data_IF_449761844296
#
_entry.id   IF_449761844296
#
_cell.length_a   1.000
_cell.length_b   1.000
_cell.length_c   1.000
_cell.angle_alpha   90.00
_cell.angle_beta   90.00
_cell.angle_gamma   90.00
#
_symmetry.space_group_name_H-M   'P 1'
#
loop_
_entity.id
_entity.type
_entity.pdbx_description
1 polymer ?
#
# COMPACT_ATOMS: atom_id res chain seq x y z
N UNK A 1 18.17 1.97 32.72
CA UNK A 1 17.29 1.82 31.49
C UNK A 1 18.06 1.78 30.42
N UNK A 2 18.94 1.30 29.95
CA UNK A 2 20.03 1.66 28.62
C UNK A 2 19.15 2.35 27.33
N UNK A 3 18.90 2.89 27.64
CA UNK A 3 18.45 4.14 25.79
C UNK A 3 19.51 3.57 24.78
N UNK A 4 18.66 2.37 24.10
CA UNK A 4 19.54 1.90 23.09
C UNK A 4 19.43 2.80 21.80
N UNK A 5 20.54 3.52 21.33
CA UNK A 5 20.72 4.61 20.29
C UNK A 5 20.02 3.80 18.76
N UNK A 6 18.92 4.42 18.83
CA UNK A 6 18.12 3.71 17.32
C UNK A 6 18.87 4.64 16.34
N UNK A 7 19.47 3.88 15.69
CA UNK A 7 20.02 4.71 14.22
C UNK A 7 19.35 4.99 13.35
N UNK A 8 20.05 5.85 12.77
CA UNK A 8 19.46 7.10 11.72
C UNK A 8 19.10 5.84 10.36
N UNK A 9 19.34 4.42 9.93
CA UNK A 9 19.09 3.73 9.10
C UNK A 9 17.24 3.89 9.39
N UNK A 10 16.73 3.99 10.23
CA UNK A 10 15.29 4.49 10.75
C UNK A 10 14.13 4.78 9.61
N UNK A 11 14.78 5.60 8.81
CA UNK A 11 14.23 6.62 7.69
C UNK A 11 13.96 5.51 6.76
N UNK A 12 15.03 5.13 5.91
CA UNK A 12 15.02 3.77 4.45
C UNK A 12 14.52 2.69 5.20
N UNK A 13 14.13 2.41 6.31
CA UNK A 13 13.70 0.53 6.56
C UNK A 13 11.63 1.25 6.85
N UNK A 14 11.44 2.41 7.51
CA UNK A 14 10.19 3.21 7.26
C UNK A 14 9.74 3.20 6.07
N UNK A 15 10.31 3.62 5.14
CA UNK A 15 9.93 4.09 3.79
C UNK A 15 9.83 3.26 2.89
N UNK A 16 10.75 2.27 3.08
CA UNK A 16 10.29 0.22 2.18
C UNK A 16 9.37 0.05 2.90
N UNK A 17 8.62 0.15 4.14
CA UNK A 17 7.42 -0.88 4.44
C UNK A 17 6.18 -0.02 3.80
N UNK A 18 6.50 1.31 4.14
CA UNK A 18 4.92 2.19 3.62
C UNK A 18 5.02 2.05 2.13
N UNK A 19 6.47 2.09 1.25
CA UNK A 19 6.37 1.39 0.00
C UNK A 19 5.92 0.12 -0.45
N UNK A 20 6.14 -0.75 0.26
CA UNK A 20 5.79 -2.06 -0.32
C UNK A 20 4.15 -2.18 0.70
N UNK A 21 3.08 -1.69 1.49
CA UNK A 21 2.15 -1.32 1.82
C UNK A 21 1.13 -1.07 0.70
N UNK A 22 1.91 0.10 0.42
CA UNK A 22 1.18 0.88 -1.04
C UNK A 22 1.05 0.27 -2.59
N UNK A 23 2.73 -0.16 -2.63
CA UNK A 23 2.64 -0.98 -3.55
C UNK A 23 2.01 -2.38 -3.94
N UNK A 24 1.72 -3.42 -2.95
CA UNK A 24 1.57 -4.57 -2.99
C UNK A 24 0.22 -4.60 -3.37
N UNK A 25 -0.81 -3.72 -3.09
CA UNK A 25 -2.47 -3.60 -3.04
C UNK A 25 -2.79 -3.00 -4.13
N UNK A 26 -2.04 -1.89 -4.80
CA UNK A 26 -2.10 -1.63 -6.13
C UNK A 26 -1.82 -2.83 -7.39
N UNK A 27 -0.51 -3.53 -7.23
CA UNK A 27 -0.31 -4.61 -8.03
C UNK A 27 -1.10 -5.37 -8.08
N UNK A 28 -1.59 -5.93 -6.80
CA UNK A 28 -2.68 -7.01 -6.81
C UNK A 28 -4.03 -6.16 -7.29
N UNK A 29 -4.35 -5.06 -7.31
CA UNK A 29 -5.72 -4.69 -7.91
C UNK A 29 -5.09 -4.74 -9.69
N UNK A 30 -4.05 -4.28 -10.24
CA UNK A 30 -4.07 -4.51 -11.77
C UNK A 30 -3.54 -5.79 -11.97
N UNK A 31 -3.14 -6.89 -11.59
CA UNK A 31 -3.13 -8.42 -11.92
C UNK A 31 -4.25 -8.76 -11.89
N UNK A 32 -5.13 -8.66 -10.81
CA UNK A 32 -6.42 -9.16 -11.11
C UNK A 32 -7.49 -8.27 -11.57
N UNK A 33 -6.99 -7.47 -11.70
CA UNK A 33 -8.14 -6.84 -12.98
C UNK A 33 -8.25 -7.03 -13.89
N UNK A 34 -7.33 -7.24 -14.55
CA UNK A 34 -6.78 -6.99 -15.79
C UNK A 34 -7.12 -8.63 -16.25
N UNK A 35 -6.87 -9.87 -15.38
CA UNK A 35 -7.34 -10.57 -15.79
C UNK A 35 -8.67 -11.10 -15.87
N UNK A 36 -9.54 -9.79 -14.73
CA UNK A 36 -10.91 -10.11 -15.13
C UNK A 36 -11.66 -9.17 -16.02
N UNK A 37 -10.92 -7.91 -16.49
CA UNK A 37 -11.36 -7.53 -17.47
C UNK A 37 -10.86 -8.25 -19.06
N UNK A 38 -10.02 -9.34 -19.21
CA UNK A 38 -9.83 -10.21 -19.98
C UNK A 38 -10.68 -11.14 -20.56
N UNK A 39 -10.99 -11.92 -18.94
CA UNK A 39 -12.56 -12.55 -19.60
C UNK A 39 -13.62 -12.30 -19.46
N UNK A 40 -13.76 -10.66 -18.77
CA UNK A 40 -15.42 -10.09 -18.69
C UNK A 40 -14.97 -9.31 -20.56
N UNK A 41 -14.32 -8.73 -21.16
CA UNK A 41 -14.22 -8.19 -22.39
C UNK A 41 -13.99 -6.85 -21.95
N UNK A 42 -14.37 -6.28 -20.66
CA UNK A 42 -14.37 -5.00 -20.41
C UNK A 42 -12.63 -4.00 -19.94
N UNK A 43 -12.19 -4.76 -20.84
CA UNK A 43 -10.44 -4.01 -20.57
C UNK A 43 -11.00 -2.38 -21.12
N UNK A 44 -10.23 -1.58 -20.00
CA UNK A 44 -9.79 -1.67 -19.17
C UNK A 44 -10.57 -1.04 -17.53
N UNK A 45 -12.22 -1.91 -17.52
CA UNK A 45 -12.79 -0.77 -16.77
C UNK A 45 -12.64 -1.63 -14.83
N UNK A 46 -12.40 -2.60 -15.27
CA UNK A 46 -12.17 -3.51 -13.86
C UNK A 46 -10.49 -3.11 -13.28
N UNK A 47 -10.04 -3.74 -14.03
CA UNK A 47 -8.22 -3.36 -14.18
C UNK A 47 -8.43 -1.85 -13.32
N UNK A 48 -9.03 -0.65 -13.68
CA UNK A 48 -9.27 0.69 -12.99
C UNK A 48 -10.27 1.11 -11.87
N UNK A 49 -10.72 0.43 -11.92
CA UNK A 49 -11.65 -0.04 -10.23
C UNK A 49 -10.68 -0.48 -9.12
N UNK A 50 -10.68 -1.57 -9.91
CA UNK A 50 -9.22 -2.61 -8.98
C UNK A 50 -8.25 -1.46 -8.27
N UNK A 51 -7.31 -1.02 -9.50
CA UNK A 51 -6.15 -0.52 -8.85
C UNK A 51 -6.77 0.89 -8.13
N UNK A 52 -8.09 1.67 -8.24
CA UNK A 52 -8.49 2.71 -7.26
C UNK A 52 -8.82 2.01 -5.87
N UNK A 53 -9.27 0.88 -5.87
CA UNK A 53 -9.68 0.29 -4.44
C UNK A 53 -8.43 0.03 -4.12
N UNK A 54 -7.25 -0.72 -4.87
CA UNK A 54 -6.28 -1.06 -4.07
C UNK A 54 -5.25 0.59 -3.58
N UNK A 55 -5.54 1.70 -4.03
CA UNK A 55 -5.02 3.35 -3.92
C UNK A 55 -5.39 3.43 -2.84
N UNK A 56 -6.66 3.55 -2.61
CA UNK A 56 -7.67 3.71 -1.53
C UNK A 56 -7.00 2.89 -0.17
N UNK A 57 -6.84 1.92 0.12
CA UNK A 57 -6.40 0.56 0.74
C UNK A 57 -5.32 1.01 0.90
N UNK A 58 -4.18 1.26 0.45
CA UNK A 58 -2.91 1.58 0.76
C UNK A 58 -2.91 2.99 1.40
N UNK A 59 -3.42 4.16 1.23
CA UNK A 59 -3.83 5.35 1.66
C UNK A 59 -4.50 5.47 2.65
N UNK A 60 -5.24 4.50 3.03
CA UNK A 60 -5.86 3.71 4.72
C UNK A 60 -5.16 3.33 5.35
N UNK A 61 -4.43 2.32 5.26
CA UNK A 61 -3.21 1.92 5.74
C UNK A 61 -2.31 2.84 6.33
N UNK A 62 -1.31 3.59 5.03
CA UNK A 62 -1.07 4.44 5.77
C UNK A 62 -1.50 5.70 6.65
N UNK A 63 -2.45 6.67 6.22
CA UNK A 63 -2.96 6.90 7.25
C UNK A 63 -3.18 6.64 8.64
N UNK A 64 -4.17 5.09 9.00
CA UNK A 64 -3.95 4.14 9.82
C UNK A 64 -2.47 4.49 10.75
N UNK A 65 -1.79 4.02 9.75
CA UNK A 65 -0.33 3.95 10.69
C UNK A 65 0.48 4.90 11.39
N UNK A 66 0.15 6.34 10.43
CA UNK A 66 0.48 7.94 10.89
C UNK A 66 -0.02 8.40 11.86
N UNK A 67 -1.60 7.98 12.31
CA UNK A 67 -2.39 8.00 13.47
C UNK A 67 -2.26 7.44 14.86
N UNK A 68 -1.91 5.99 14.82
CA UNK A 68 -1.40 5.43 15.73
C UNK A 68 0.13 5.55 16.34
N UNK A 69 1.20 6.61 15.40
CA UNK A 69 1.88 6.97 16.00
C UNK A 69 2.13 8.13 16.59
N UNK A 70 0.63 8.81 16.95
CA UNK A 70 0.49 9.82 17.12
C UNK A 70 -0.19 9.99 18.26
N UNK A 71 -0.69 8.71 18.40
CA UNK A 71 -1.44 8.47 20.31
C UNK A 71 -0.65 7.45 20.87
N UNK A 72 0.61 7.51 20.82
CA UNK A 72 1.32 6.80 22.17
C UNK A 72 2.79 7.67 22.31
#
# INVERSE_FOLDING_TARGET
>A
MNKRPRSSISGIGSVGKIGTGLVLPILAGFFLGNYLDDRLGTNPLFTLALILLGVFSGFAWLYKTSKDDAND
#
